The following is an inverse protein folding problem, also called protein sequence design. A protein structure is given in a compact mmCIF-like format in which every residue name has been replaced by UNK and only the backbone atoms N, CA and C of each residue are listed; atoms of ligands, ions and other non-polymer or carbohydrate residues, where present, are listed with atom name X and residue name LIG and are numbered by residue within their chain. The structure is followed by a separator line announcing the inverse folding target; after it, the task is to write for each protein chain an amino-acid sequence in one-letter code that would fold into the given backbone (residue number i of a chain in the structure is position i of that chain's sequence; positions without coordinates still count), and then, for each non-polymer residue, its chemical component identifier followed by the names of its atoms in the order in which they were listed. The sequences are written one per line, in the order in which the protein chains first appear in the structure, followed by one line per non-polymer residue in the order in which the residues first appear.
data_IF_568866587165
#
_entry.id   IF_568866587165
#
_cell.length_a   1.000
_cell.length_b   1.000
_cell.length_c   1.000
_cell.angle_alpha   90.00
_cell.angle_beta   90.00
_cell.angle_gamma   90.00
#
_symmetry.space_group_name_H-M   'P 1'
#
loop_
_entity.id
_entity.type
_entity.pdbx_description
1 polymer ?
#
# COMPACT_ATOMS: atom_id res chain seq x y z
N UNK A 1 10.79 -2.50 4.23
CA UNK A 1 10.46 -2.41 2.95
C UNK A 1 10.03 -3.67 2.17
N UNK A 2 9.77 -4.82 2.69
CA UNK A 2 9.53 -6.07 2.22
C UNK A 2 8.39 -6.36 3.34
N UNK A 3 7.46 -5.68 3.43
CA UNK A 3 6.61 -6.57 4.46
C UNK A 3 5.70 -7.11 3.53
N UNK A 4 5.29 -8.78 3.76
CA UNK A 4 4.43 -9.25 2.82
C UNK A 4 2.84 -8.86 2.57
N UNK A 5 2.70 -8.45 3.15
CA UNK A 5 1.26 -7.53 2.82
C UNK A 5 1.31 -6.30 2.39
N UNK A 6 2.11 -5.51 1.59
CA UNK A 6 2.92 -4.32 0.85
C UNK A 6 2.54 -4.89 -0.64
N UNK A 7 2.18 -4.08 -1.05
CA UNK A 7 1.89 -4.52 -2.53
C UNK A 7 1.94 -2.80 -3.26
N UNK A 8 3.17 -2.76 -4.29
CA UNK A 8 3.77 -1.85 -5.04
C UNK A 8 2.76 -1.88 -6.22
N UNK A 9 1.92 -0.85 -6.65
CA UNK A 9 1.77 -1.02 -8.00
C UNK A 9 2.17 0.16 -9.14
N UNK A 10 2.22 -0.51 -9.98
CA UNK A 10 3.29 0.00 -11.16
C UNK A 10 2.09 0.15 -12.06
N UNK A 11 0.72 0.12 -12.43
CA UNK A 11 0.27 0.08 -13.61
C UNK A 11 -1.32 -0.07 -13.24
N UNK A 12 -2.51 0.39 -14.44
CA UNK A 12 -3.63 0.27 -14.09
C UNK A 12 -4.15 -1.07 -14.00
N UNK A 13 -3.82 -1.99 -15.23
CA UNK A 13 -3.72 -3.66 -14.80
C UNK A 13 -3.68 -3.93 -13.58
N UNK A 14 -2.65 -3.82 -12.50
CA UNK A 14 -2.27 -4.37 -10.99
C UNK A 14 -3.54 -3.65 -10.85
N UNK A 15 -3.54 -1.93 -10.82
CA UNK A 15 -4.46 -1.36 -10.06
C UNK A 15 -5.96 -2.02 -10.06
N UNK A 16 -6.49 -2.56 -11.08
CA UNK A 16 -7.55 -2.83 -11.31
C UNK A 16 -7.56 -4.48 -10.74
N UNK A 17 -7.10 -5.19 -11.07
CA UNK A 17 -6.54 -6.67 -10.23
C UNK A 17 -6.49 -6.28 -8.82
N UNK A 18 -5.25 -5.68 -7.99
CA UNK A 18 -5.30 -5.71 -6.63
C UNK A 18 -6.59 -4.95 -5.46
N UNK A 19 -6.39 -3.69 -6.49
CA UNK A 19 -7.89 -2.50 -5.49
C UNK A 19 -9.37 -3.09 -6.21
N UNK A 20 -9.41 -2.92 -7.39
CA UNK A 20 -10.89 -2.75 -7.93
C UNK A 20 -11.49 -3.93 -7.46
N UNK A 21 -10.40 -5.12 -8.06
CA UNK A 21 -10.72 -7.18 -8.24
C UNK A 21 -10.87 -7.60 -6.57
N UNK A 22 -10.54 -6.64 -5.35
CA UNK A 22 -9.97 -6.87 -4.14
C UNK A 22 -11.46 -7.16 -3.53
N UNK A 23 -11.28 -8.85 -2.76
CA UNK A 23 -12.66 -9.18 -2.04
C UNK A 23 -12.68 -8.45 -0.18
N UNK A 24 -11.41 -7.64 -0.22
CA UNK A 24 -11.13 -6.83 0.85
C UNK A 24 -10.49 -5.60 0.94
N UNK A 25 -11.10 -4.17 1.56
CA UNK A 25 -10.27 -3.25 1.24
C UNK A 25 -9.02 -2.66 1.16
N UNK A 26 -8.43 -2.26 0.57
CA UNK A 26 -7.50 -1.88 0.12
C UNK A 26 -7.11 -0.18 0.88
N UNK A 27 -5.70 0.42 1.65
CA UNK A 27 -5.48 1.18 1.66
C UNK A 27 -4.17 1.67 0.84
N UNK A 28 -4.25 2.99 0.30
CA UNK A 28 -3.67 3.19 -0.64
C UNK A 28 -2.18 3.87 -0.25
N UNK A 29 -1.28 4.13 0.15
CA UNK A 29 -0.30 4.92 0.15
C UNK A 29 0.52 5.48 -1.13
N UNK A 30 -0.04 6.41 -1.54
CA UNK A 30 0.51 8.07 -2.78
C UNK A 30 2.25 8.28 -2.12
N UNK A 31 2.93 8.34 -2.33
CA UNK A 31 3.95 8.40 -2.02
C UNK A 31 5.12 9.03 -3.06
N UNK A 32 6.14 9.32 -2.38
CA UNK A 32 7.02 10.15 -3.79
C UNK A 32 8.45 10.28 -2.52
N UNK A 33 9.59 10.32 -3.10
CA UNK A 33 10.97 10.26 -2.84
C UNK A 33 11.26 11.68 -2.22
N UNK A 34 10.62 12.83 -2.65
CA UNK A 34 10.85 13.98 -2.14
C UNK A 34 9.44 14.26 -1.37
N UNK A 35 8.95 13.52 -1.00
CA UNK A 35 7.36 13.82 0.05
C UNK A 35 8.08 13.33 1.46
N UNK A 36 8.77 14.30 2.03
CA UNK A 36 8.90 14.43 3.64
C UNK A 36 7.94 13.91 4.24
N UNK A 37 6.73 14.64 4.72
CA UNK A 37 5.72 13.70 5.35
C UNK A 37 5.22 12.38 4.82
N UNK A 38 5.31 12.00 3.69
CA UNK A 38 5.16 10.85 3.29
C UNK A 38 6.11 9.20 4.07
N UNK A 39 7.27 9.97 4.30
CA UNK A 39 8.44 9.39 4.77
C UNK A 39 7.94 9.10 6.21
N UNK A 40 7.53 10.17 7.07
CA UNK A 40 7.05 9.73 7.92
C UNK A 40 5.73 8.73 8.53
N UNK A 41 4.96 8.93 7.78
CA UNK A 41 4.20 7.65 7.75
C UNK A 41 4.38 6.35 7.27
N UNK A 42 4.92 5.96 6.92
CA UNK A 42 5.63 5.07 6.13
C UNK A 42 5.71 3.91 7.35
N UNK A 43 6.29 4.80 8.54
CA UNK A 43 6.12 2.78 9.36
C UNK A 43 4.90 2.59 10.25
N UNK A 44 3.96 3.76 10.12
CA UNK A 44 2.41 3.48 10.99
C UNK A 44 2.10 2.53 9.72
N UNK A 45 2.23 3.35 8.08
CA UNK A 45 1.81 1.91 7.53
C UNK A 45 2.19 0.69 7.60
N UNK A 46 3.43 0.37 7.70
CA UNK A 46 3.83 -0.91 7.74
C UNK A 46 3.31 -1.47 9.31
N UNK A 47 3.26 -1.00 10.09
CA UNK A 47 2.62 -1.30 11.32
C UNK A 47 1.08 -1.64 10.91
N UNK A 48 0.30 -1.33 10.37
CA UNK A 48 -0.91 -1.54 9.83
C UNK A 48 -1.15 -2.40 8.91
N UNK A 49 -0.16 -2.65 8.49
CA UNK A 49 0.08 -3.70 7.43
C UNK A 49 0.42 -5.43 8.24
N UNK A 50 1.14 -5.38 9.24
CA UNK A 50 0.93 -6.76 9.95
C UNK A 50 0.14 -6.82 10.66
N UNK A 51 -0.56 -5.76 11.70
CA UNK A 51 -1.99 -5.65 12.70
C UNK A 51 -3.02 -6.40 11.87
N UNK A 52 -3.91 -5.84 10.62
CA UNK A 52 -4.35 -6.16 10.03
C UNK A 52 -4.44 -7.17 8.73
N UNK A 53 -2.96 -8.07 8.64
CA UNK A 53 -2.91 -9.43 7.80
C UNK A 53 -3.88 -9.72 7.50
N UNK A 54 -4.44 -9.86 6.01
CA UNK A 54 -5.51 -10.71 5.81
C UNK A 54 -7.34 -9.89 6.06
N UNK A 55 -6.86 -9.27 6.60
CA UNK A 55 -8.38 -8.09 6.79
C UNK A 55 -8.14 -7.16 6.06
N UNK A 56 -7.52 -5.71 5.60
CA UNK A 56 -7.17 -5.28 4.52
C UNK A 56 -6.04 -5.53 3.54
N UNK A 57 -5.68 -4.80 2.64
CA UNK A 57 -4.38 -4.61 1.71
C UNK A 57 -3.82 -3.25 1.73
N UNK A 58 -2.75 -2.86 1.90
CA UNK A 58 -2.04 -1.99 2.01
C UNK A 58 -0.99 -1.90 0.73
N UNK A 59 -0.95 -1.12 -0.37
CA UNK A 59 -0.99 -0.69 -1.37
C UNK A 59 0.07 0.62 -1.15
N UNK A 60 0.63 0.75 -2.30
CA UNK A 60 2.04 1.75 -2.32
C UNK A 60 2.43 2.10 -4.32
N UNK A 61 1.75 3.66 -4.56
CA UNK A 61 2.11 4.24 -5.63
C UNK A 61 2.70 5.22 -5.65
N UNK A 62 3.63 5.19 -6.03
CA UNK A 62 5.02 5.84 -6.66
C UNK A 62 4.27 7.48 -7.28
N UNK A 63 4.69 8.77 -7.20
CA UNK A 63 3.84 9.70 -7.70
C UNK A 63 4.92 10.96 -8.21
#
# INVERSE_FOLDING_TARGET
MSHPNLHELKSRAQFEEVVLGADKPAVIDFWAEWCGPCKMIAPVLDEIASEYQGKLKVCKVDV
#
